data_IF_067718178973
#
_entry.id   IF_067718178973
#
_cell.length_a   1.000
_cell.length_b   1.000
_cell.length_c   1.000
_cell.angle_alpha   90.00
_cell.angle_beta   90.00
_cell.angle_gamma   90.00
#
_symmetry.space_group_name_H-M   'P 1'
#
loop_
_entity.id
_entity.type
_entity.pdbx_description
1 polymer ?
#
# COMPACT_ATOMS: atom_id res chain seq x y z
N UNK A 1 28.66 -37.84 -35.26
CA UNK A 1 29.01 -37.86 -33.70
C UNK A 1 27.76 -36.89 -33.17
N UNK A 2 27.22 -37.07 -32.22
CA UNK A 2 25.96 -36.47 -31.44
C UNK A 2 26.24 -35.62 -30.20
N UNK A 3 25.83 -34.78 -30.45
CA UNK A 3 25.07 -34.53 -29.33
C UNK A 3 25.85 -34.32 -27.91
N UNK A 4 26.49 -33.08 -27.10
CA UNK A 4 26.61 -32.33 -25.77
C UNK A 4 25.88 -30.89 -26.02
N UNK A 5 24.60 -31.11 -25.74
CA UNK A 5 23.90 -29.83 -25.36
C UNK A 5 24.29 -29.97 -23.72
N UNK A 6 24.94 -28.85 -23.40
CA UNK A 6 25.62 -29.12 -21.80
C UNK A 6 24.68 -28.56 -21.00
N UNK A 7 23.95 -29.51 -20.44
CA UNK A 7 22.95 -29.66 -18.98
C UNK A 7 23.46 -28.81 -17.59
N UNK A 8 24.20 -27.47 -18.12
CA UNK A 8 24.75 -26.66 -16.95
C UNK A 8 24.04 -25.77 -16.41
N UNK A 9 22.73 -25.03 -17.78
CA UNK A 9 22.01 -23.89 -18.02
C UNK A 9 21.65 -24.40 -17.16
N UNK A 10 20.68 -24.87 -16.50
CA UNK A 10 19.62 -25.48 -15.55
C UNK A 10 19.78 -24.93 -14.00
N UNK A 11 21.21 -25.26 -13.60
CA UNK A 11 21.33 -25.00 -12.11
C UNK A 11 21.94 -23.40 -11.89
N UNK A 12 21.40 -22.90 -13.03
CA UNK A 12 21.53 -21.17 -12.62
C UNK A 12 20.59 -20.59 -12.18
N UNK A 13 19.31 -21.41 -12.41
CA UNK A 13 17.40 -21.11 -11.84
C UNK A 13 17.65 -20.96 -10.44
N UNK A 14 18.78 -21.68 -10.06
CA UNK A 14 18.46 -21.99 -8.45
C UNK A 14 18.92 -20.98 -7.56
N UNK A 15 20.55 -19.87 -8.51
CA UNK A 15 20.98 -18.46 -7.41
C UNK A 15 20.44 -17.65 -7.65
N UNK A 16 19.71 -17.66 -9.11
CA UNK A 16 18.24 -16.54 -9.17
C UNK A 16 17.24 -16.14 -8.23
N UNK A 17 16.51 -17.89 -7.36
CA UNK A 17 15.94 -17.91 -7.13
C UNK A 17 15.00 -17.33 -6.06
N UNK A 18 15.98 -17.25 -4.84
CA UNK A 18 15.89 -16.95 -3.43
C UNK A 18 16.19 -15.56 -3.09
N UNK A 19 17.10 -14.55 -4.05
CA UNK A 19 17.13 -13.35 -3.90
C UNK A 19 16.04 -12.56 -5.00
N UNK A 20 14.93 -13.26 -5.84
CA UNK A 20 14.36 -12.81 -6.71
C UNK A 20 12.82 -12.98 -5.64
N UNK A 21 12.83 -14.07 -5.22
CA UNK A 21 11.66 -14.63 -4.60
C UNK A 21 11.42 -13.85 -3.16
N UNK A 22 12.86 -13.38 -2.36
CA UNK A 22 12.83 -12.62 -1.07
C UNK A 22 12.74 -10.72 -1.70
N UNK A 23 13.25 -10.68 -2.85
CA UNK A 23 12.56 -9.24 -3.42
C UNK A 23 11.10 -9.03 -3.40
N UNK A 24 10.53 -9.69 -4.07
CA UNK A 24 9.19 -10.10 -4.34
C UNK A 24 8.27 -10.12 -3.40
N UNK A 25 8.75 -10.45 -2.16
CA UNK A 25 8.18 -10.45 -1.18
C UNK A 25 8.30 -9.57 -0.39
N UNK A 26 9.26 -8.81 -0.05
CA UNK A 26 9.39 -7.54 0.17
C UNK A 26 9.14 -6.54 -0.34
N UNK A 27 8.93 -6.79 -1.59
CA UNK A 27 8.23 -5.61 -2.44
C UNK A 27 6.60 -5.66 -2.03
N UNK A 28 5.68 -6.72 -2.24
CA UNK A 28 4.55 -7.05 -1.63
C UNK A 28 4.83 -6.71 0.08
N UNK A 29 4.92 -6.86 0.92
CA UNK A 29 5.55 -6.54 2.42
C UNK A 29 5.41 -4.54 2.12
N UNK A 30 5.90 -4.11 1.48
CA UNK A 30 5.60 -2.99 1.07
C UNK A 30 4.82 -2.29 0.76
N UNK A 31 4.56 -2.84 -0.39
CA UNK A 31 2.99 -2.14 -0.92
C UNK A 31 2.11 -2.37 -0.32
N UNK A 32 1.41 -3.58 0.40
CA UNK A 32 0.93 -3.67 1.71
C UNK A 32 0.93 -2.83 2.60
N UNK A 33 2.01 -2.20 3.56
CA UNK A 33 2.29 -1.43 4.12
C UNK A 33 1.83 -0.14 3.92
N UNK A 34 2.72 0.24 2.53
CA UNK A 34 2.21 1.57 2.00
C UNK A 34 0.58 1.58 1.82
N UNK A 35 -0.08 0.98 1.63
CA UNK A 35 -1.88 0.75 1.38
C UNK A 35 -2.07 0.70 2.89
N UNK A 36 -1.80 -0.07 3.38
CA UNK A 36 -2.67 0.29 5.18
C UNK A 36 -2.35 1.61 5.23
N UNK A 37 -0.55 2.25 5.38
CA UNK A 37 -0.41 3.62 5.75
C UNK A 37 -1.21 4.88 5.26
N UNK A 38 -1.56 4.50 3.64
CA UNK A 38 -2.58 5.91 3.20
C UNK A 38 -4.18 5.24 3.78
N UNK A 39 -4.32 4.39 3.65
CA UNK A 39 -5.58 4.29 4.46
C UNK A 39 -5.78 4.61 5.65
N UNK A 40 -4.60 4.75 6.65
CA UNK A 40 -4.55 5.06 7.81
C UNK A 40 -4.57 6.77 7.93
N UNK A 41 -4.32 7.25 6.46
CA UNK A 41 -3.85 8.63 6.50
C UNK A 41 -5.45 9.27 6.01
N UNK A 42 -6.23 8.55 5.34
CA UNK A 42 -7.50 9.45 5.26
C UNK A 42 -8.92 8.94 6.40
N UNK A 43 -8.83 10.84 6.66
CA UNK A 43 -9.69 11.27 7.87
C UNK A 43 -11.43 10.94 7.88
N UNK A 44 -11.47 9.34 7.60
CA UNK A 44 -12.67 8.53 7.42
C UNK A 44 -12.77 7.58 8.46
N UNK A 45 -13.65 7.30 9.48
CA UNK A 45 -14.01 5.97 10.10
C UNK A 45 -14.19 4.88 9.44
N UNK A 46 -13.76 3.68 9.63
CA UNK A 46 -12.94 3.18 10.70
C UNK A 46 -11.29 3.47 10.67
N UNK A 47 -10.89 3.97 9.74
CA UNK A 47 -9.06 4.78 9.69
C UNK A 47 -8.46 5.46 10.37
N UNK A 48 -7.75 5.43 11.24
CA UNK A 48 -7.25 5.79 12.12
C UNK A 48 -7.04 7.66 11.85
N UNK A 49 -6.88 8.27 10.74
CA UNK A 49 -6.88 9.49 10.49
C UNK A 49 -7.95 10.53 10.60
N UNK A 50 -9.34 9.58 11.46
CA UNK A 50 -10.21 10.30 12.13
C UNK A 50 -9.99 11.20 13.15
N UNK A 51 -9.10 10.51 13.81
CA UNK A 51 -8.02 11.34 14.87
C UNK A 51 -7.19 12.87 14.89
N UNK A 52 -7.26 13.24 13.49
CA UNK A 52 -6.82 14.52 12.83
C UNK A 52 -8.21 15.75 13.10
N UNK A 53 -9.35 15.16 12.96
CA UNK A 53 -10.40 16.06 13.39
C UNK A 53 -10.52 17.21 14.42
N UNK A 54 -10.50 16.96 15.87
CA UNK A 54 -9.81 17.60 16.98
C UNK A 54 -8.78 18.95 16.41
N UNK A 55 -7.91 19.02 15.87
CA UNK A 55 -6.92 19.11 15.38
C UNK A 55 -8.05 20.41 14.50
N UNK A 56 -8.22 20.17 13.73
CA UNK A 56 -9.16 20.56 12.19
C UNK A 56 -9.99 21.89 13.20
N UNK A 57 -11.16 20.81 13.96
CA UNK A 57 -12.65 21.80 13.92
C UNK A 57 -12.56 22.15 15.35
N UNK A 58 -11.76 21.22 16.16
CA UNK A 58 -11.76 21.85 17.84
C UNK A 58 -12.28 20.72 18.66
N UNK A 59 -11.86 20.35 19.93
CA UNK A 59 -12.57 19.52 19.99
C UNK A 59 -14.14 19.37 20.92
N UNK A 60 -14.68 20.29 20.91
CA UNK A 60 -16.46 19.94 20.85
C UNK A 60 -17.23 19.46 19.60
N UNK A 61 -16.24 20.06 18.63
CA UNK A 61 -17.39 19.90 17.48
C UNK A 61 -16.50 18.13 16.82
N UNK A 62 -15.26 18.24 17.10
CA UNK A 62 -14.68 16.76 17.09
C UNK A 62 -15.12 16.05 17.66
N UNK A 63 -15.76 16.02 18.89
CA UNK A 63 -16.64 14.94 19.41
C UNK A 63 -18.07 14.48 18.70
N UNK A 64 -18.90 15.35 18.70
CA UNK A 64 -20.07 15.18 18.16
C UNK A 64 -20.11 14.79 16.43
N UNK A 65 -18.49 15.06 16.04
CA UNK A 65 -18.62 14.25 14.59
C UNK A 65 -18.27 13.11 14.48
N UNK A 66 -17.67 12.30 15.87
CA UNK A 66 -17.06 11.74 16.22
C UNK A 66 -17.92 10.17 16.34
N UNK A 67 -18.84 11.16 17.52
CA UNK A 67 -20.34 10.39 17.92
C UNK A 67 -21.11 10.15 16.93
N UNK A 68 -21.29 10.91 15.94
CA UNK A 68 -22.15 10.58 14.45
C UNK A 68 -21.70 9.44 13.97
N UNK A 69 -20.51 9.60 13.70
CA UNK A 69 -19.45 8.33 13.05
C UNK A 69 -19.20 7.24 13.27
N UNK A 70 -19.23 7.19 14.78
CA UNK A 70 -19.40 5.65 15.54
C UNK A 70 -20.97 4.93 15.36
N UNK A 71 -21.90 5.67 14.69
CA UNK A 71 -23.11 4.85 14.22
C UNK A 71 -22.49 3.10 13.30
N UNK A 72 -23.04 2.59 13.66
CA UNK A 72 -23.10 1.23 13.00
C UNK A 72 -23.78 0.88 11.58
N UNK A 73 -22.68 1.25 10.78
CA UNK A 73 -23.18 1.36 9.59
C UNK A 73 -22.54 2.82 8.62
N UNK A 74 -21.98 3.49 9.41
CA UNK A 74 -21.38 4.58 8.96
C UNK A 74 -20.14 4.29 8.46
N UNK A 75 -19.42 3.60 9.13
CA UNK A 75 -17.68 2.87 9.14
C UNK A 75 -17.71 2.39 7.77
N UNK A 76 -18.72 1.60 6.97
CA UNK A 76 -19.11 1.32 5.91
C UNK A 76 -18.56 2.08 4.69
N UNK A 77 -19.61 3.07 5.07
CA UNK A 77 -20.04 3.89 4.08
C UNK A 77 -18.31 5.08 3.87
N UNK A 78 -17.60 5.06 5.05
CA UNK A 78 -16.24 5.10 4.91
C UNK A 78 -15.22 4.91 4.37
N UNK A 79 -15.20 3.35 4.31
CA UNK A 79 -14.65 2.54 3.64
C UNK A 79 -14.99 2.79 1.99
N UNK A 80 -16.35 3.15 1.71
CA UNK A 80 -16.48 3.05 0.50
C UNK A 80 -15.72 4.41 -0.09
N UNK A 81 -16.42 5.55 0.36
CA UNK A 81 -15.59 7.01 -0.12
C UNK A 81 -14.31 6.95 0.15
N UNK A 82 -13.66 6.00 1.22
CA UNK A 82 -12.01 5.76 0.86
C UNK A 82 -11.36 5.30 0.04
N UNK A 83 -12.13 4.25 -0.27
CA UNK A 83 -11.97 3.70 -1.64
C UNK A 83 -11.94 4.27 -2.66
N UNK A 84 -13.16 5.27 -3.20
CA UNK A 84 -13.00 6.02 -4.15
C UNK A 84 -11.85 7.20 -4.33
N UNK A 85 -11.71 7.50 -2.85
CA UNK A 85 -10.82 8.33 -2.80
C UNK A 85 -9.09 7.76 -2.96
N UNK A 86 -8.84 6.49 -2.92
CA UNK A 86 -7.60 6.05 -2.73
C UNK A 86 -7.49 5.39 -4.41
N UNK A 87 -8.16 5.14 -5.13
CA UNK A 87 -7.48 5.56 -6.40
C UNK A 87 -6.77 6.31 -7.06
N UNK A 88 -7.06 7.68 -6.43
CA UNK A 88 -6.46 8.70 -7.29
C UNK A 88 -5.59 9.15 -6.28
N UNK A 89 -5.28 8.68 -5.12
CA UNK A 89 -3.67 8.92 -4.56
C UNK A 89 -3.15 7.74 -4.46
N UNK A 90 -3.31 6.21 -4.77
CA UNK A 90 -2.48 4.90 -4.54
C UNK A 90 -1.49 5.13 -5.72
N UNK A 91 -2.40 5.49 -6.69
CA UNK A 91 -1.17 5.47 -8.16
C UNK A 91 0.01 6.43 -7.72
N UNK A 92 0.37 7.86 -7.84
CA UNK A 92 1.12 8.83 -7.51
C UNK A 92 2.22 8.36 -6.50
N UNK A 93 1.45 7.63 -5.40
CA UNK A 93 2.26 7.76 -4.11
C UNK A 93 2.71 6.27 -4.15
N UNK A 94 2.84 5.30 -4.97
CA UNK A 94 2.92 4.02 -5.61
C UNK A 94 4.45 4.07 -6.22
N UNK A 95 3.97 4.93 -6.97
CA UNK A 95 4.93 5.01 -8.45
C UNK A 95 6.27 5.90 -7.91
N UNK A 96 5.55 6.58 -6.79
CA UNK A 96 6.93 7.42 -6.51
C UNK A 96 7.65 6.68 -5.16
N UNK A 97 6.98 5.44 -4.71
CA UNK A 97 7.81 4.94 -3.44
C UNK A 97 8.55 3.71 -4.04
N UNK A 98 7.81 3.07 -5.44
CA UNK A 98 8.70 2.33 -6.43
C UNK A 98 10.14 3.09 -6.78
N UNK A 99 9.91 4.21 -7.37
CA UNK A 99 10.99 5.01 -8.00
C UNK A 99 12.23 5.49 -6.75
N UNK A 100 11.62 5.45 -5.13
CA UNK A 100 12.69 5.58 -4.38
C UNK A 100 13.58 4.13 -3.76
N UNK A 101 12.43 3.07 -4.03
CA UNK A 101 13.31 1.43 -3.36
C UNK A 101 14.15 1.04 -4.52
N UNK A 102 13.77 1.97 -5.50
CA UNK A 102 14.39 1.07 -7.07
C UNK A 102 15.09 2.40 -7.68
N UNK A 103 15.88 3.31 -7.56
CA UNK A 103 16.59 4.54 -7.93
C UNK A 103 17.59 3.73 -9.08
N UNK A 104 16.81 3.58 -9.94
CA UNK A 104 17.44 3.35 -11.32
C UNK A 104 16.98 2.57 -12.71
N UNK A 105 15.36 2.21 -12.43
CA UNK A 105 14.66 1.73 -13.28
C UNK A 105 13.32 2.48 -13.76
N UNK A 106 14.02 3.41 -14.57
CA UNK A 106 13.07 4.04 -15.63
C UNK A 106 11.94 3.30 -15.68
N UNK A 107 10.57 3.11 -15.60
CA UNK A 107 10.05 2.44 -16.13
C UNK A 107 9.10 4.16 -17.31
N UNK A 108 9.53 4.20 -18.60
CA UNK A 108 8.69 4.82 -19.27
C UNK A 108 7.09 3.87 -19.65
#
# INVERSE_FOLDING_TARGET
EPNRIITSSVVGAYDAGLPTTLATFVSVMFSLNLLLFLFNLIPLPPLDGSNLYPFIVGEETAQKIMDFLQQPGIGIIGLVIAWFLFDDIFGPVHLFAINLLYPGLTYE
#
